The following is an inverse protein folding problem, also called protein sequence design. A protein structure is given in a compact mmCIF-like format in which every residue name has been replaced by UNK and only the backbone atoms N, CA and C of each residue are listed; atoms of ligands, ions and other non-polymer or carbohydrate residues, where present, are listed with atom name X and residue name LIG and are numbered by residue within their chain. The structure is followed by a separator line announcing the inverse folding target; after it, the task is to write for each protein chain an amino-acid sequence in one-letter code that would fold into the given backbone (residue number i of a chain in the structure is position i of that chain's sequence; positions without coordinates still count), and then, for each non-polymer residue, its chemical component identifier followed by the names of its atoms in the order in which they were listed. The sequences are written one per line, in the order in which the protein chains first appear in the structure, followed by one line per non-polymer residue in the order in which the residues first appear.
data_IF_316004295821
#
_entry.id   IF_316004295821
#
_cell.length_a   1.000
_cell.length_b   1.000
_cell.length_c   1.000
_cell.angle_alpha   90.00
_cell.angle_beta   90.00
_cell.angle_gamma   90.00
#
_symmetry.space_group_name_H-M   'P 1'
#
loop_
_entity.id
_entity.type
_entity.pdbx_description
1 polymer ?
#
# COMPACT_ATOMS: atom_id res chain seq x y z
N UNK A 1 -14.02 28.06 -34.87
CA UNK A 1 -13.61 28.34 -33.75
C UNK A 1 -14.58 27.61 -32.71
N UNK A 2 -14.47 26.41 -31.87
CA UNK A 2 -15.51 26.38 -30.52
C UNK A 2 -14.11 25.32 -29.61
N UNK A 3 -13.91 26.08 -28.73
CA UNK A 3 -13.16 25.44 -27.81
C UNK A 3 -13.80 24.24 -26.83
N UNK A 4 -12.64 23.47 -26.69
CA UNK A 4 -13.08 22.50 -26.05
C UNK A 4 -12.17 22.24 -25.03
N UNK A 5 -13.09 23.20 -24.20
CA UNK A 5 -12.68 22.76 -22.84
C UNK A 5 -13.05 21.48 -21.80
N UNK A 6 -12.24 21.30 -21.11
CA UNK A 6 -11.70 20.48 -20.36
C UNK A 6 -10.73 18.75 -20.35
N UNK A 7 -9.80 19.12 -20.88
CA UNK A 7 -8.98 18.42 -20.31
C UNK A 7 -8.65 18.56 -19.13
N UNK A 8 -8.67 18.46 -18.24
CA UNK A 8 -8.31 18.38 -16.31
C UNK A 8 -6.92 18.64 -16.62
N UNK A 9 -6.43 19.39 -16.89
CA UNK A 9 -5.21 19.53 -16.20
C UNK A 9 -5.02 18.64 -15.22
N UNK A 10 -3.82 17.99 -15.38
CA UNK A 10 -2.84 17.10 -14.74
C UNK A 10 -2.06 18.05 -13.52
N UNK A 11 -2.37 18.51 -12.54
CA UNK A 11 -1.55 19.62 -11.96
C UNK A 11 -1.34 18.67 -10.67
N UNK A 12 -0.04 19.38 -10.30
CA UNK A 12 0.50 18.57 -8.54
C UNK A 12 -0.26 19.33 -7.32
N UNK A 13 -0.97 18.60 -6.87
CA UNK A 13 -1.54 18.95 -5.36
C UNK A 13 0.10 19.48 -4.62
N UNK A 14 -0.11 20.22 -3.74
CA UNK A 14 0.63 21.03 -3.08
C UNK A 14 0.30 19.56 -1.69
N UNK A 15 0.92 18.89 -1.16
CA UNK A 15 1.11 17.90 -0.08
C UNK A 15 2.25 18.63 0.74
N UNK A 16 2.83 19.31 0.94
CA UNK A 16 3.97 20.07 2.03
C UNK A 16 2.87 19.83 3.09
N UNK A 17 1.44 20.46 3.41
CA UNK A 17 0.49 19.97 4.80
C UNK A 17 0.57 18.59 5.41
N UNK A 18 0.47 17.68 3.93
CA UNK A 18 -0.08 16.56 4.33
C UNK A 18 1.81 15.69 4.97
N UNK A 19 2.66 15.79 4.45
CA UNK A 19 3.77 15.21 4.85
C UNK A 19 4.20 16.15 6.53
N UNK A 20 3.97 16.98 6.13
CA UNK A 20 4.30 18.25 7.81
C UNK A 20 3.18 17.03 8.25
N UNK A 21 2.28 17.09 8.91
CA UNK A 21 1.36 16.13 9.44
C UNK A 21 1.74 14.56 9.80
N UNK A 22 2.46 14.26 8.80
CA UNK A 22 2.62 12.76 8.86
C UNK A 22 3.83 12.51 9.48
N UNK A 23 5.43 13.48 8.94
CA UNK A 23 6.54 13.68 10.14
C UNK A 23 6.04 13.76 11.66
N UNK A 24 5.00 14.88 11.81
CA UNK A 24 4.71 15.26 13.03
C UNK A 24 4.31 14.00 13.96
N UNK A 25 3.49 13.02 13.44
CA UNK A 25 3.52 11.58 14.07
C UNK A 25 4.72 11.03 14.28
N UNK A 26 5.43 10.99 13.77
CA UNK A 26 6.79 10.28 13.77
C UNK A 26 7.37 10.70 15.07
N UNK A 27 7.11 11.66 14.98
CA UNK A 27 7.90 12.26 16.22
C UNK A 27 7.16 11.73 18.28
N UNK A 28 5.76 11.52 18.25
CA UNK A 28 5.17 10.77 18.87
C UNK A 28 6.17 9.67 19.35
N UNK A 29 6.32 9.52 21.02
CA UNK A 29 7.01 8.38 21.25
C UNK A 29 6.49 7.12 21.32
N UNK A 30 5.41 7.06 20.93
CA UNK A 30 4.43 5.77 20.56
C UNK A 30 4.82 5.09 19.05
N UNK A 31 5.29 6.28 18.37
CA UNK A 31 5.84 5.04 16.96
C UNK A 31 7.06 5.63 17.02
N UNK A 32 7.62 6.46 17.22
CA UNK A 32 9.43 7.37 17.14
C UNK A 32 9.73 6.66 15.71
N UNK A 33 9.37 7.16 14.64
CA UNK A 33 9.98 6.64 13.57
C UNK A 33 10.64 8.06 12.80
N UNK A 34 11.93 7.01 11.87
CA UNK A 34 12.35 7.41 10.93
C UNK A 34 11.81 7.67 9.46
N UNK A 35 10.47 6.70 9.42
CA UNK A 35 10.47 6.39 7.56
C UNK A 35 9.40 5.67 7.68
N UNK A 36 8.27 5.66 6.94
CA UNK A 36 7.00 5.55 6.70
C UNK A 36 6.63 4.83 5.47
N UNK A 37 6.34 3.50 5.24
CA UNK A 37 6.25 2.87 3.89
C UNK A 37 4.74 3.08 3.65
N UNK A 38 4.33 3.19 2.75
CA UNK A 38 2.90 3.73 1.90
C UNK A 38 2.98 2.96 0.67
N UNK A 39 2.70 1.66 0.70
CA UNK A 39 2.39 0.86 -0.66
C UNK A 39 0.78 1.10 -1.04
N UNK A 40 0.58 0.32 -2.33
CA UNK A 40 -0.43 1.26 -3.31
C UNK A 40 -1.45 0.32 -2.73
N UNK A 41 -1.16 -0.92 -1.95
CA UNK A 41 -2.64 -2.28 -1.69
C UNK A 41 -3.40 -2.30 -0.84
N UNK A 42 -4.59 -2.75 -0.69
CA UNK A 42 -5.01 -3.10 0.76
C UNK A 42 -4.61 -4.09 1.72
N UNK A 43 -5.39 -4.71 2.41
CA UNK A 43 -5.56 -5.27 3.60
C UNK A 43 -5.76 -6.77 2.69
N UNK A 44 -6.14 -6.90 1.77
CA UNK A 44 -6.25 -7.97 0.41
C UNK A 44 -5.33 -8.31 -0.92
N UNK A 45 -4.41 -7.46 -0.71
CA UNK A 45 -3.85 -7.30 -1.86
C UNK A 45 -4.33 -7.24 -3.16
N UNK A 46 -5.50 -6.55 -3.07
CA UNK A 46 -6.34 -5.92 -4.38
C UNK A 46 -5.69 -5.22 -5.08
N UNK A 47 -5.89 -5.45 -6.44
CA UNK A 47 -5.35 -4.88 -7.79
C UNK A 47 -5.63 -3.41 -7.94
N UNK A 48 -6.96 -3.74 -7.23
CA UNK A 48 -7.78 -2.25 -7.58
C UNK A 48 -8.33 -2.05 -6.15
N UNK A 49 -7.13 -0.85 -5.34
CA UNK A 49 -8.02 -0.75 -4.57
C UNK A 49 -9.48 0.64 -4.47
N UNK A 50 -9.99 0.29 -2.90
CA UNK A 50 -11.28 1.18 -2.58
C UNK A 50 -10.55 2.93 -2.54
N UNK A 51 -11.37 3.67 -2.73
CA UNK A 51 -10.84 5.16 -2.33
C UNK A 51 -11.06 5.67 -0.81
N UNK A 52 -11.04 4.67 -0.48
CA UNK A 52 -10.52 4.81 1.10
C UNK A 52 -9.44 4.32 1.58
N UNK A 53 -8.75 3.29 0.82
CA UNK A 53 -7.29 2.84 0.70
C UNK A 53 -6.47 3.37 -0.20
N UNK A 54 -6.99 4.24 -1.03
CA UNK A 54 -5.76 5.14 -1.87
C UNK A 54 -4.89 5.83 -0.99
N UNK A 55 -4.79 5.68 -0.06
CA UNK A 55 -3.71 5.96 0.95
C UNK A 55 -2.59 6.81 0.19
N UNK A 56 -1.66 6.13 -0.60
CA UNK A 56 -0.38 6.64 -1.35
C UNK A 56 -1.05 7.90 -2.13
N UNK A 57 -2.48 7.29 -3.13
CA UNK A 57 -2.65 8.96 -3.91
C UNK A 57 -2.89 10.14 -3.22
N UNK A 58 -3.20 10.05 -1.77
CA UNK A 58 -3.86 10.98 -0.82
C UNK A 58 -2.35 11.31 -0.38
N UNK A 59 -1.22 10.80 0.14
CA UNK A 59 -0.26 11.49 0.42
C UNK A 59 0.35 12.01 -0.68
N UNK A 60 0.65 11.73 -1.50
CA UNK A 60 1.54 12.14 -2.45
C UNK A 60 0.72 12.85 -3.78
N UNK A 61 -0.21 12.85 -3.66
CA UNK A 61 -0.90 13.30 -4.95
C UNK A 61 -0.89 12.49 -6.40
N UNK A 62 -0.05 11.12 -6.39
CA UNK A 62 -0.06 10.97 -7.74
C UNK A 62 -1.30 9.53 -7.51
N UNK A 63 -1.88 8.95 -8.26
CA UNK A 63 -2.91 8.82 -8.84
C UNK A 63 -2.82 7.26 -9.97
N UNK A 64 -1.51 6.86 -10.16
CA UNK A 64 -1.49 5.43 -10.82
C UNK A 64 -1.85 4.55 -9.84
N UNK A 65 -1.85 3.78 -10.81
CA UNK A 65 -2.34 1.92 -10.70
C UNK A 65 -1.34 1.57 -9.40
N UNK A 66 -0.24 1.40 -9.64
CA UNK A 66 1.02 0.82 -9.20
C UNK A 66 2.07 2.02 -8.59
N UNK A 67 2.78 1.80 -7.19
CA UNK A 67 3.35 2.18 -6.45
C UNK A 67 3.73 2.15 -5.09
N UNK A 68 4.54 2.81 -4.92
CA UNK A 68 4.84 2.84 -2.94
C UNK A 68 5.47 4.60 -2.57
N UNK A 69 5.19 4.61 -1.62
CA UNK A 69 5.85 5.97 -0.99
C UNK A 69 6.51 5.87 -0.10
N UNK A 70 8.00 6.43 0.13
CA UNK A 70 8.22 6.17 1.56
C UNK A 70 8.32 7.95 1.85
N UNK A 71 7.79 8.18 2.87
CA UNK A 71 8.45 9.51 3.68
C UNK A 71 9.24 9.27 4.80
N UNK A 72 10.41 10.21 5.02
CA UNK A 72 11.57 10.00 5.80
C UNK A 72 11.08 11.49 6.86
N UNK A 73 11.96 11.63 7.65
CA UNK A 73 11.72 12.93 8.28
C UNK A 73 12.26 13.89 7.76
N UNK A 74 12.88 13.80 6.42
CA UNK A 74 13.82 15.10 5.84
C UNK A 74 13.46 15.11 4.47
N UNK A 75 13.35 13.73 3.82
CA UNK A 75 12.97 13.56 2.66
C UNK A 75 11.38 12.66 1.60
N UNK A 76 11.11 12.37 0.56
CA UNK A 76 9.69 11.59 0.30
C UNK A 76 10.25 11.03 -1.02
N UNK A 77 9.91 9.89 -1.01
CA UNK A 77 10.40 9.27 -2.63
C UNK A 77 9.12 8.06 -2.85
N UNK A 78 8.66 8.37 -4.44
CA UNK A 78 7.36 7.63 -4.82
C UNK A 78 8.37 6.47 -5.97
N UNK A 79 8.18 5.37 -5.51
CA UNK A 79 8.72 4.65 -6.40
C UNK A 79 7.30 4.23 -7.38
N UNK A 80 7.55 3.84 -8.67
CA UNK A 80 7.01 3.40 -9.82
C UNK A 80 7.12 2.78 -11.00
N UNK A 81 6.34 1.98 -11.69
CA UNK A 81 6.93 1.37 -13.05
C UNK A 81 6.96 2.45 -14.26
N UNK A 82 7.39 1.74 -15.42
CA UNK A 82 7.31 2.68 -16.44
C UNK A 82 5.99 2.83 -17.38
N UNK A 83 5.47 2.77 -16.81
CA UNK A 83 3.80 2.96 -16.99
C UNK A 83 3.65 4.81 -16.37
N UNK A 84 4.03 4.93 -15.76
CA UNK A 84 3.61 6.08 -14.78
C UNK A 84 4.73 7.11 -14.91
N UNK A 85 6.11 6.97 -15.29
CA UNK A 85 6.57 8.24 -14.97
C UNK A 85 6.02 9.38 -15.42
N UNK A 86 5.69 9.34 -16.65
CA UNK A 86 5.33 10.61 -16.87
C UNK A 86 4.16 11.33 -16.12
N UNK A 87 3.02 10.55 -15.92
CA UNK A 87 1.96 11.27 -14.99
C UNK A 87 2.75 11.63 -13.36
N UNK A 88 3.52 10.76 -12.56
CA UNK A 88 4.75 11.22 -11.45
C UNK A 88 4.74 12.33 -11.64
N UNK A 89 5.69 12.68 -12.71
CA UNK A 89 6.39 14.02 -13.32
C UNK A 89 5.18 14.62 -13.11
N UNK A 90 4.23 14.86 -13.16
CA UNK A 90 3.20 15.99 -13.53
C UNK A 90 2.22 15.91 -12.15
N UNK A 91 2.07 15.14 -11.67
CA UNK A 91 1.19 15.03 -10.50
C UNK A 91 2.28 14.99 -8.97
N UNK A 92 3.32 14.83 -9.00
CA UNK A 92 4.21 15.06 -7.98
C UNK A 92 4.11 16.30 -7.85
N UNK A 93 4.43 17.05 -6.65
CA UNK A 93 4.99 18.04 -6.08
C UNK A 93 6.87 18.41 -5.82
N UNK A 94 6.94 19.41 -5.20
CA UNK A 94 8.39 19.42 -4.92
C UNK A 94 8.87 18.44 -3.84
N UNK A 95 7.96 18.09 -2.90
CA UNK A 95 8.70 17.29 -1.76
C UNK A 95 8.90 16.36 -2.13
N UNK A 96 8.66 15.60 -3.43
CA UNK A 96 8.66 14.28 -3.36
C UNK A 96 9.69 13.88 -4.41
N UNK A 97 10.86 13.05 -4.58
CA UNK A 97 11.61 12.58 -5.68
C UNK A 97 11.28 11.38 -6.20
N UNK A 98 11.20 11.29 -7.37
CA UNK A 98 10.25 10.11 -8.06
C UNK A 98 11.37 8.87 -8.29
N UNK A 99 11.31 7.79 -7.85
CA UNK A 99 12.36 6.76 -8.27
C UNK A 99 11.58 5.95 -9.42
N UNK A 100 12.57 5.83 -10.06
CA UNK A 100 12.06 5.03 -11.71
C UNK A 100 12.10 3.97 -11.50
N UNK A 101 11.29 2.66 -11.12
CA UNK A 101 11.44 1.46 -11.07
C UNK A 101 12.17 0.80 -12.23
N UNK A 102 13.25 -0.43 -12.72
CA UNK A 102 13.61 -0.71 -13.46
C UNK A 102 14.52 -0.08 -14.22
N UNK A 103 14.70 1.01 -13.86
CA UNK A 103 15.93 1.66 -14.42
C UNK A 103 17.56 1.58 -13.83
N UNK A 104 18.26 1.04 -15.12
CA UNK A 104 19.32 0.97 -14.17
C UNK A 104 20.12 2.00 -13.02
N UNK A 105 20.60 1.42 -11.99
CA UNK A 105 20.93 2.19 -10.88
C UNK A 105 20.27 3.10 -10.02
N UNK A 106 18.37 2.58 -10.00
CA UNK A 106 17.22 3.15 -9.47
C UNK A 106 17.51 1.92 -8.05
N UNK A 107 17.42 2.28 -7.12
CA UNK A 107 17.30 0.94 -6.43
C UNK A 107 15.79 0.70 -6.03
N UNK A 108 15.61 -0.53 -5.92
CA UNK A 108 14.11 -0.76 -5.23
C UNK A 108 13.59 -0.27 -3.99
N UNK A 109 12.78 -0.19 -3.66
CA UNK A 109 12.28 0.70 -2.51
C UNK A 109 12.83 0.11 -0.92
N UNK A 110 12.83 -1.41 -1.15
CA UNK A 110 13.64 -2.17 -0.05
C UNK A 110 15.13 -1.96 0.38
N UNK A 111 16.07 -2.09 -1.32
CA UNK A 111 17.15 -1.17 -0.90
C UNK A 111 17.42 0.13 -0.68
N UNK A 112 16.89 1.11 -1.04
CA UNK A 112 16.31 2.47 -0.82
C UNK A 112 16.59 2.38 0.95
N UNK A 113 15.72 1.95 1.64
CA UNK A 113 15.50 1.54 3.13
C UNK A 113 16.36 1.57 3.58
N UNK A 114 17.42 0.39 3.36
CA UNK A 114 18.69 0.02 3.72
C UNK A 114 20.22 0.97 3.46
N UNK A 115 19.92 1.56 2.14
CA UNK A 115 20.98 2.30 2.02
C UNK A 115 20.94 3.76 2.21
N UNK A 116 19.69 4.55 2.14
CA UNK A 116 19.13 5.86 1.94
C UNK A 116 19.05 6.19 3.10
N UNK A 117 18.43 5.65 3.88
CA UNK A 117 18.44 5.56 5.36
C UNK A 117 19.47 6.29 6.61
N UNK A 118 19.16 6.89 7.29
CA UNK A 118 20.90 6.86 8.58
C UNK A 118 20.59 5.45 9.35
N UNK A 119 21.76 4.71 9.76
CA UNK A 119 22.08 3.96 10.60
C UNK A 119 20.73 4.08 11.77
N UNK A 120 20.54 2.59 12.44
CA UNK A 120 19.52 2.93 13.75
C UNK A 120 18.06 3.44 13.26
N UNK A 121 17.63 2.93 11.60
CA UNK A 121 16.43 4.10 11.59
C UNK A 121 15.24 3.13 12.16
N UNK A 122 14.51 3.60 12.32
CA UNK A 122 12.67 2.80 12.63
C UNK A 122 12.01 3.09 11.33
N UNK A 123 11.34 2.12 10.48
CA UNK A 123 10.96 2.22 9.52
C UNK A 123 9.58 1.74 9.68
N UNK A 124 8.34 2.47 9.82
CA UNK A 124 6.88 2.05 10.57
C UNK A 124 6.31 1.83 9.01
N UNK A 125 5.88 0.78 9.20
CA UNK A 125 4.21 0.13 8.30
C UNK A 125 3.15 -0.18 8.77
N UNK A 126 2.20 -0.16 7.74
CA UNK A 126 1.18 -0.78 8.52
C UNK A 126 1.12 -2.29 8.10
N UNK A 127 0.69 -3.52 9.03
CA UNK A 127 1.48 -4.62 8.94
C UNK A 127 0.66 -5.38 8.13
N UNK A 128 -1.01 -4.63 8.15
CA UNK A 128 -2.15 -5.57 7.26
C UNK A 128 -1.57 -5.40 5.36
N UNK A 129 -0.89 -4.43 5.09
CA UNK A 129 -0.28 -4.01 3.57
C UNK A 129 1.29 -4.34 3.09
N UNK A 130 1.88 -5.32 3.95
CA UNK A 130 2.82 -6.16 3.36
C UNK A 130 2.77 -7.39 3.60
N UNK A 131 3.36 -7.86 2.57
CA UNK A 131 2.91 -9.86 3.01
C UNK A 131 4.32 -9.97 4.02
N UNK A 132 3.67 -11.00 4.62
CA UNK A 132 4.42 -11.81 5.57
C UNK A 132 5.99 -12.02 5.28
N UNK A 133 6.34 -12.60 3.69
CA UNK A 133 7.31 -12.61 3.16
C UNK A 133 8.01 -11.80 3.49
N UNK A 134 7.86 -10.74 2.36
CA UNK A 134 8.35 -9.47 1.97
C UNK A 134 8.60 -8.69 4.00
N UNK A 135 8.00 -8.92 4.29
CA UNK A 135 8.29 -7.88 5.82
C UNK A 135 8.92 -8.91 6.60
N UNK A 136 9.28 -10.30 6.54
CA UNK A 136 10.65 -10.90 6.79
C UNK A 136 11.71 -10.52 6.26
N UNK A 137 12.07 -10.65 5.20
CA UNK A 137 12.93 -10.38 4.30
C UNK A 137 13.29 -9.23 4.56
N UNK A 138 12.35 -8.49 4.34
CA UNK A 138 12.97 -6.76 4.91
C UNK A 138 13.41 -6.61 6.35
N UNK A 139 13.02 -7.10 7.36
CA UNK A 139 13.24 -7.01 8.50
C UNK A 139 14.83 -7.71 8.78
N UNK A 140 14.76 -9.12 8.08
CA UNK A 140 16.53 -9.59 8.07
C UNK A 140 17.22 -8.66 7.30
N UNK A 141 16.69 -7.79 6.33
CA UNK A 141 18.34 -7.21 5.75
C UNK A 141 17.99 -5.98 6.30
N UNK A 142 17.22 -5.44 7.37
CA UNK A 142 17.43 -3.84 7.75
C UNK A 142 18.03 -4.43 8.74
N UNK A 143 18.05 -5.44 9.50
CA UNK A 143 18.66 -5.65 10.86
C UNK A 143 20.13 -5.51 10.73
N UNK A 144 20.46 -5.81 9.65
CA UNK A 144 22.10 -6.17 8.97
C UNK A 144 22.56 -4.33 8.99
N UNK A 145 22.04 -3.39 9.32
CA UNK A 145 22.38 -2.08 9.22
C UNK A 145 22.09 -1.33 10.63
N UNK A 146 21.47 -2.07 11.47
CA UNK A 146 20.81 -1.48 12.77
C UNK A 146 19.51 -1.21 12.73
N UNK A 147 19.23 -0.88 11.79
CA UNK A 147 17.69 -0.54 11.45
C UNK A 147 16.34 -1.15 11.62
N UNK A 148 15.13 -0.99 11.74
CA UNK A 148 13.93 -2.08 12.52
C UNK A 148 12.99 -1.42 11.50
N UNK A 149 12.32 -2.73 11.29
CA UNK A 149 10.88 -2.75 10.91
C UNK A 149 9.88 -2.42 11.75
N UNK A 150 8.61 -1.19 12.16
CA UNK A 150 7.83 -1.35 13.11
C UNK A 150 6.65 -1.33 12.67
N UNK A 151 5.83 -2.28 12.90
CA UNK A 151 4.27 -2.38 12.85
C UNK A 151 3.07 -1.02 13.75
N UNK A 152 2.90 -0.47 12.87
CA UNK A 152 1.81 0.50 13.49
C UNK A 152 0.55 -0.21 13.78
N UNK A 153 0.15 0.13 14.99
CA UNK A 153 -1.42 -0.28 14.76
C UNK A 153 -2.63 -0.29 13.85
N UNK A 154 -2.45 1.51 14.31
CA UNK A 154 -3.73 2.28 13.12
C UNK A 154 -1.95 2.56 12.08
N UNK A 155 -3.27 2.95 10.69
CA UNK A 155 -2.26 3.45 9.99
C UNK A 155 -2.06 5.20 9.49
N UNK A 156 -0.95 5.85 9.45
CA UNK A 156 -0.45 6.85 9.72
C UNK A 156 -1.06 8.06 8.77
N UNK A 157 -1.24 7.51 8.09
CA UNK A 157 -1.80 8.25 6.80
C UNK A 157 -3.44 8.47 6.87
N UNK A 158 -4.16 7.38 7.45
CA UNK A 158 -5.92 7.52 7.93
C UNK A 158 -5.63 8.40 8.92
N UNK A 159 -4.81 8.77 9.87
CA UNK A 159 -4.72 9.75 10.96
C UNK A 159 -4.55 11.18 10.01
N UNK A 160 -3.77 11.06 9.29
CA UNK A 160 -3.69 12.78 8.47
C UNK A 160 -4.78 13.08 7.61
N UNK A 161 -5.55 11.91 6.79
CA UNK A 161 -6.87 12.28 6.43
C UNK A 161 -7.91 12.39 6.77
N UNK A 162 -8.02 12.08 8.20
CA UNK A 162 -9.20 12.35 9.43
C UNK A 162 -10.05 12.05 8.31
N UNK A 163 -11.17 13.14 8.88
CA UNK A 163 -12.28 13.07 8.51
C UNK A 163 -13.18 12.87 7.01
N UNK A 164 -11.60 13.55 5.75
CA UNK A 164 -12.19 13.55 4.78
C UNK A 164 -11.76 12.11 3.88
N UNK A 165 -11.45 11.07 4.56
CA UNK A 165 -11.01 9.28 4.44
C UNK A 165 -12.29 9.28 4.09
N UNK A 166 -12.75 8.61 2.07
CA UNK A 166 -13.97 8.43 2.10
C UNK A 166 -13.84 7.14 2.79
N UNK A 167 -15.95 6.71 2.90
CA UNK A 167 -16.43 5.38 3.54
C UNK A 167 -15.78 4.49 3.21
N UNK A 168 -15.84 3.29 3.57
CA UNK A 168 -15.27 2.05 3.10
C UNK A 168 -16.37 1.33 1.88
N UNK A 169 -16.43 1.10 0.94
CA UNK A 169 -17.68 0.87 -0.02
C UNK A 169 -18.49 -0.31 1.17
N UNK A 170 -19.32 -0.50 1.30
CA UNK A 170 -20.19 -1.46 1.80
C UNK A 170 -21.72 -2.35 1.17
N UNK A 171 -21.13 -2.72 -0.62
CA UNK A 171 -22.48 -2.93 -1.07
C UNK A 171 -23.26 -4.44 -0.66
N UNK A 172 -24.05 -4.76 -0.50
CA UNK A 172 -25.09 -6.06 -0.88
C UNK A 172 -24.01 -6.58 -1.45
N UNK A 173 -24.01 -8.08 -0.69
CA UNK A 173 -23.63 -9.26 -1.64
C UNK A 173 -25.12 -9.85 -2.46
N UNK A 174 -24.52 -10.23 -3.41
CA UNK A 174 -25.67 -11.04 -3.72
C UNK A 174 -24.83 -12.58 -4.17
N UNK A 175 -25.98 -13.56 -3.56
CA UNK A 175 -25.81 -15.19 -3.88
C UNK A 175 -25.91 -15.62 -5.16
N UNK A 176 -24.77 -15.96 -6.02
CA UNK A 176 -24.99 -16.86 -7.41
C UNK A 176 -25.73 -18.08 -6.99
N UNK A 177 -26.70 -18.37 -7.88
CA UNK A 177 -27.52 -19.46 -7.94
C UNK A 177 -26.53 -20.66 -8.66
N UNK A 178 -26.69 -21.85 -7.83
CA UNK A 178 -26.14 -22.93 -8.73
C UNK A 178 -25.64 -23.36 -9.70
N UNK A 179 -26.89 -22.52 -10.27
CA UNK A 179 -27.01 -22.86 -11.59
C UNK A 179 -25.98 -22.28 -12.47
N UNK A 180 -25.18 -21.07 -11.82
CA UNK A 180 -24.20 -20.60 -12.41
C UNK A 180 -22.98 -20.67 -12.08
N UNK A 181 -22.57 -21.22 -10.90
CA UNK A 181 -21.44 -21.64 -10.01
C UNK A 181 -21.25 -23.42 -10.18
N UNK A 182 -22.31 -24.21 -10.24
CA UNK A 182 -22.08 -25.29 -11.04
C UNK A 182 -21.54 -26.26 -9.42
N UNK A 183 -21.50 -25.57 -8.35
CA UNK A 183 -21.01 -26.08 -7.10
C UNK A 183 -21.92 -25.19 -6.09
N UNK A 184 -22.46 -26.21 -5.06
CA UNK A 184 -22.54 -25.37 -3.65
C UNK A 184 -22.07 -25.14 -3.24
N UNK A 185 -21.67 -24.00 -2.21
CA UNK A 185 -20.76 -23.30 -1.13
C UNK A 185 -20.40 -24.95 -0.15
N UNK A 186 -21.25 -25.82 0.21
CA UNK A 186 -21.45 -26.57 1.33
C UNK A 186 -20.18 -27.72 0.46
N UNK A 187 -20.66 -27.95 -0.78
CA UNK A 187 -19.95 -29.07 -1.32
C UNK A 187 -17.93 -28.40 -1.74
N UNK A 188 -18.57 -27.34 -1.87
CA UNK A 188 -16.55 -26.50 -1.95
C UNK A 188 -16.05 -26.21 -0.35
N UNK A 189 -16.56 -26.18 0.36
CA UNK A 189 -16.54 -26.12 2.00
C UNK A 189 -15.83 -28.00 2.28
N UNK A 190 -16.75 -28.93 1.98
CA UNK A 190 -16.12 -30.36 2.08
C UNK A 190 -15.25 -30.74 1.69
N UNK A 191 -14.87 -30.33 0.05
CA UNK A 191 -13.52 -30.76 -0.94
C UNK A 191 -12.70 -29.80 -0.38
N UNK A 192 -12.66 -28.65 0.31
CA UNK A 192 -11.32 -27.58 0.80
C UNK A 192 -11.10 -28.66 2.35
N UNK A 193 -12.03 -29.10 3.22
CA UNK A 193 -11.91 -29.83 4.18
C UNK A 193 -10.51 -31.22 3.97
N UNK A 194 -11.25 -31.65 2.83
CA UNK A 194 -10.90 -33.34 2.28
C UNK A 194 -9.28 -33.04 2.11
N UNK A 195 -9.07 -32.34 1.31
CA UNK A 195 -7.80 -32.03 1.39
C UNK A 195 -7.02 -31.24 2.66
N UNK A 196 -7.38 -30.46 3.04
CA UNK A 196 -6.38 -30.25 4.32
C UNK A 196 -6.33 -30.64 5.30
N UNK A 197 -7.30 -32.31 5.59
CA UNK A 197 -7.06 -33.02 6.02
C UNK A 197 -6.14 -34.15 5.45
N UNK A 198 -5.51 -34.74 4.22
CA UNK A 198 -4.62 -35.12 3.65
C UNK A 198 -3.59 -34.63 4.06
N UNK A 199 -3.01 -33.41 3.82
CA UNK A 199 -1.89 -32.06 4.48
C UNK A 199 -2.13 -32.32 6.02
N UNK A 200 -2.70 -32.93 6.32
CA UNK A 200 -3.15 -32.71 8.07
C UNK A 200 -2.68 -31.22 8.40
N UNK A 201 -3.08 -30.64 7.28
CA UNK A 201 -3.81 -29.01 8.46
C UNK A 201 -4.57 -28.74 8.81
N UNK A 202 -4.99 -27.90 10.18
CA UNK A 202 -5.96 -27.57 10.96
C UNK A 202 -6.67 -26.84 10.49
N UNK A 203 -6.63 -25.97 9.40
CA UNK A 203 -7.41 -24.75 9.21
C UNK A 203 -6.44 -23.81 7.74
N UNK A 204 -7.32 -22.92 6.95
CA UNK A 204 -7.41 -22.66 5.89
C UNK A 204 -7.44 -21.36 6.37
N UNK A 205 -6.73 -19.79 6.34
CA UNK A 205 -6.76 -18.57 5.96
C UNK A 205 -7.04 -18.15 4.65
N UNK A 206 -8.07 -17.81 4.57
CA UNK A 206 -8.80 -17.14 2.89
C UNK A 206 -8.40 -15.74 3.22
N UNK A 207 -7.67 -14.66 2.58
CA UNK A 207 -7.33 -13.01 2.95
C UNK A 207 -7.70 -12.45 1.06
N UNK A 208 -7.57 -13.77 -0.29
CA UNK A 208 -8.21 -12.63 -1.18
C UNK A 208 -9.67 -12.50 -1.27
N UNK A 209 -9.85 -11.58 -1.86
CA UNK A 209 -11.35 -11.32 -1.86
C UNK A 209 -12.05 -12.44 -3.02
N UNK A 210 -11.31 -12.64 -4.07
CA UNK A 210 -11.91 -13.62 -4.99
C UNK A 210 -12.06 -14.72 -4.62
N UNK A 211 -11.43 -15.84 -4.09
CA UNK A 211 -11.26 -16.71 -3.15
C UNK A 211 -12.55 -16.42 -2.21
N UNK A 212 -12.71 -15.68 -1.60
CA UNK A 212 -13.81 -15.72 -0.39
C UNK A 212 -14.54 -15.35 -1.36
N UNK A 213 -15.22 -14.99 -2.19
CA UNK A 213 -16.34 -14.82 -3.44
C UNK A 213 -16.75 -16.09 -3.88
N UNK A 214 -15.94 -16.85 -3.98
CA UNK A 214 -15.73 -18.53 -4.66
C UNK A 214 -15.85 -19.32 -4.04
N UNK A 215 -15.51 -19.14 -2.52
CA UNK A 215 -15.63 -20.81 -1.70
C UNK A 215 -17.34 -20.74 -1.66
#
# INVERSE_FOLDING_TARGET
MSNNKNASEIQAVDTTERITKLRTLFKKEEYNLTAYVIPSEDAHQSEYTAACDARRAFISGFTGSAGLAVVSTDDAALFTDGRYFLQANKQLDHNWTLMKQGIPDVPTWQEYLVQNLPKDSRIGIDPTLITACDAKTLKESLGKVGSSLVSTEENLVDLVWGNARPPRPCNPANVLPSKYTGRSHDDKIANLREELSKENYYGFVVSALDEIACL
#
